data_IF_713369677163
#
_entry.id   IF_713369677163
#
_cell.length_a   1.000
_cell.length_b   1.000
_cell.length_c   1.000
_cell.angle_alpha   90.00
_cell.angle_beta   90.00
_cell.angle_gamma   90.00
#
_symmetry.space_group_name_H-M   'P 1'
#
loop_
_entity.id
_entity.type
_entity.pdbx_description
1 polymer ?
#
# COMPACT_ATOMS: atom_id res chain seq x y z
N UNK A 1 8.85 7.45 -22.70
CA UNK A 1 8.69 7.13 -20.93
C UNK A 1 8.38 5.73 -20.67
N UNK A 2 8.64 4.75 -21.10
CA UNK A 2 8.68 4.02 -20.62
C UNK A 2 8.37 3.11 -19.12
N UNK A 3 6.95 2.78 -18.55
CA UNK A 3 6.72 2.23 -17.28
C UNK A 3 7.17 0.82 -17.71
N UNK A 4 8.66 0.38 -18.11
CA UNK A 4 8.74 -0.67 -17.62
C UNK A 4 9.29 -1.05 -15.91
N UNK A 5 8.69 -1.78 -15.58
CA UNK A 5 8.63 -2.38 -14.36
C UNK A 5 7.64 -3.14 -13.81
N UNK A 6 8.33 -4.70 -13.74
CA UNK A 6 7.24 -5.85 -13.47
C UNK A 6 5.94 -5.69 -12.20
N UNK A 7 6.09 -4.55 -11.82
CA UNK A 7 4.82 -4.52 -10.55
C UNK A 7 3.36 -4.45 -11.26
N UNK A 8 2.89 -5.37 -10.89
CA UNK A 8 1.01 -5.54 -11.48
C UNK A 8 -0.16 -4.12 -11.33
N UNK A 9 0.13 -3.69 -9.91
CA UNK A 9 -0.56 -3.14 -9.45
C UNK A 9 0.76 -1.62 -8.53
N UNK A 10 -0.17 -0.57 -7.94
CA UNK A 10 0.21 0.33 -7.46
C UNK A 10 -0.62 1.03 -6.25
N UNK A 11 0.04 1.13 -5.08
CA UNK A 11 -1.07 2.13 -3.87
C UNK A 11 -0.59 3.25 -3.30
N UNK A 12 -1.46 4.06 -3.25
CA UNK A 12 -1.47 5.07 -2.88
C UNK A 12 -2.29 5.42 -1.45
N UNK A 13 -2.31 6.46 -1.10
CA UNK A 13 -3.19 7.04 -0.07
C UNK A 13 -4.41 8.03 -0.61
N UNK A 14 -5.54 7.41 0.15
CA UNK A 14 -6.53 8.90 -0.20
C UNK A 14 -6.75 9.73 0.59
N UNK A 15 -5.74 10.29 0.06
CA UNK A 15 -5.76 12.20 0.71
C UNK A 15 -6.95 12.69 -0.12
N UNK A 16 -7.58 13.41 1.12
CA UNK A 16 -8.91 14.63 0.48
C UNK A 16 -7.86 15.94 0.54
N UNK A 17 -7.70 16.21 -1.04
CA UNK A 17 -7.02 17.44 -1.63
C UNK A 17 -8.08 18.11 -1.05
N UNK A 18 -9.07 18.55 -1.01
CA UNK A 18 -10.02 19.70 -0.53
C UNK A 18 -10.09 19.93 0.80
N UNK A 19 -10.22 19.15 1.66
CA UNK A 19 -9.79 19.26 3.26
C UNK A 19 -8.37 19.74 3.30
N UNK A 20 -7.56 19.52 2.89
CA UNK A 20 -5.69 19.78 2.76
C UNK A 20 -6.04 21.08 2.31
N UNK A 21 -6.59 21.65 1.71
CA UNK A 21 -5.85 23.03 0.84
C UNK A 21 -6.99 24.27 1.86
N UNK A 22 -8.00 23.63 2.61
CA UNK A 22 -8.57 24.44 3.49
C UNK A 22 -7.42 24.94 4.70
N UNK A 23 -6.30 24.37 4.94
CA UNK A 23 -5.31 25.08 5.45
C UNK A 23 -4.62 25.66 5.36
N UNK A 24 -4.63 27.23 4.95
CA UNK A 24 -4.15 27.72 4.69
C UNK A 24 -2.35 28.21 4.58
N UNK A 25 -2.04 27.54 5.44
CA UNK A 25 -0.64 27.54 5.74
C UNK A 25 0.10 26.46 4.89
N UNK A 26 -0.38 25.56 4.12
CA UNK A 26 -0.67 24.48 3.12
C UNK A 26 -0.73 24.58 2.03
N UNK A 27 -2.14 25.12 1.86
CA UNK A 27 -2.79 25.70 0.83
C UNK A 27 -1.76 25.65 -0.65
N UNK A 28 -0.85 26.56 -0.58
CA UNK A 28 0.61 27.08 -1.73
C UNK A 28 0.98 25.79 -1.59
N UNK A 29 1.97 25.23 -0.44
CA UNK A 29 2.36 23.94 -0.90
C UNK A 29 1.84 23.01 -1.47
N UNK A 30 0.50 22.67 -1.56
CA UNK A 30 0.04 21.41 -2.35
C UNK A 30 -0.81 22.13 -3.27
N UNK A 31 -0.90 23.35 -3.60
CA UNK A 31 -0.79 23.36 -4.54
C UNK A 31 0.13 23.77 -5.52
N UNK A 32 1.37 24.24 -5.46
CA UNK A 32 2.43 24.04 -6.27
C UNK A 32 2.62 22.62 -6.47
N UNK A 33 2.50 21.90 -5.55
CA UNK A 33 2.95 20.57 -5.78
C UNK A 33 2.32 20.08 -6.56
N UNK A 34 0.69 20.57 -7.01
CA UNK A 34 0.04 19.83 -8.40
C UNK A 34 -0.58 18.56 -8.40
N UNK A 35 -0.43 17.98 -6.78
CA UNK A 35 -1.22 16.81 -6.35
C UNK A 35 -2.45 16.20 -7.03
N UNK A 36 -3.56 16.71 -7.22
CA UNK A 36 -5.04 16.85 -8.14
C UNK A 36 -4.02 16.01 -9.44
N UNK A 37 -3.49 16.73 -9.98
CA UNK A 37 -3.02 16.68 -11.11
C UNK A 37 -2.13 15.48 -11.55
N UNK A 38 -1.18 15.16 -10.55
CA UNK A 38 -0.27 14.42 -10.34
C UNK A 38 -0.91 12.68 -10.23
N UNK A 39 -1.88 12.85 -9.38
CA UNK A 39 -2.89 11.80 -9.01
C UNK A 39 -3.76 10.96 -10.30
N UNK A 40 -4.09 11.97 -10.93
CA UNK A 40 -4.80 11.91 -12.39
C UNK A 40 -3.85 11.21 -13.62
N UNK A 41 -2.59 11.87 -13.95
CA UNK A 41 -1.87 10.98 -14.51
C UNK A 41 -1.48 9.55 -14.10
N UNK A 42 -0.84 9.80 -12.84
CA UNK A 42 -1.09 8.37 -12.33
C UNK A 42 -1.81 7.26 -12.71
N UNK A 43 -3.66 8.01 -12.79
CA UNK A 43 -4.22 6.88 -12.98
C UNK A 43 -4.62 6.43 -13.95
N UNK A 44 -4.41 7.67 -14.82
CA UNK A 44 -3.90 7.68 -16.31
C UNK A 44 -3.06 6.72 -16.59
N UNK A 45 -2.04 6.63 -16.48
CA UNK A 45 -0.86 5.64 -17.24
C UNK A 45 -1.06 4.59 -16.57
N UNK A 46 -1.78 3.70 -15.27
CA UNK A 46 -1.89 2.71 -14.80
C UNK A 46 -2.56 1.93 -15.67
N UNK A 47 -4.06 2.48 -16.32
CA UNK A 47 -5.21 1.77 -16.67
C UNK A 47 -4.27 1.92 -17.91
N UNK A 48 -3.95 2.82 -18.35
CA UNK A 48 -3.20 2.83 -20.08
C UNK A 48 -2.15 1.40 -19.61
N UNK A 49 -1.71 1.08 -18.78
CA UNK A 49 -0.98 0.04 -18.94
C UNK A 49 -1.47 -1.14 -18.19
N UNK A 50 -2.82 -1.58 -18.10
CA UNK A 50 -3.85 -2.37 -17.16
C UNK A 50 -3.26 -2.61 -16.05
N UNK A 51 -2.94 -1.88 -15.28
CA UNK A 51 -2.11 -2.17 -13.97
C UNK A 51 -3.03 -1.56 -12.96
N UNK A 52 -3.40 -2.19 -11.82
CA UNK A 52 -4.61 -1.42 -10.73
C UNK A 52 -3.79 -0.77 -10.01
N UNK A 53 -4.67 0.58 -9.39
CA UNK A 53 -4.14 1.33 -8.58
C UNK A 53 -5.22 0.74 -7.14
N UNK A 54 -4.46 1.07 -5.96
CA UNK A 54 -4.82 0.89 -4.51
C UNK A 54 -5.46 1.65 -4.27
N UNK A 55 -6.66 2.35 -3.13
CA UNK A 55 -6.12 3.53 -2.25
C UNK A 55 -6.28 3.09 -1.10
N UNK A 56 -5.58 3.55 0.11
CA UNK A 56 -5.58 3.24 1.36
C UNK A 56 -6.15 4.47 2.31
N UNK A 57 -6.52 3.85 3.68
CA UNK A 57 -6.83 5.28 4.36
C UNK A 57 -5.18 6.04 4.73
N UNK A 58 -5.10 6.71 4.85
CA UNK A 58 -4.25 7.73 5.44
C UNK A 58 -3.73 8.45 6.55
N UNK A 59 -4.46 7.37 7.70
CA UNK A 59 -4.64 7.65 9.04
C UNK A 59 -3.07 7.01 9.49
N UNK A 60 -2.27 7.72 10.27
CA UNK A 60 -1.13 7.41 10.82
C UNK A 60 0.02 6.69 10.24
N UNK A 61 -0.34 6.70 8.71
CA UNK A 61 0.81 5.95 7.55
C UNK A 61 2.37 6.22 7.86
N UNK A 62 2.56 7.97 8.29
CA UNK A 62 3.56 8.44 8.21
C UNK A 62 3.99 8.45 9.75
N UNK A 63 3.25 7.55 10.43
CA UNK A 63 3.55 7.56 12.45
C UNK A 63 3.76 6.65 12.99
N UNK A 64 2.96 5.45 11.95
CA UNK A 64 3.04 3.86 12.53
C UNK A 64 4.83 3.33 11.97
N UNK A 65 5.31 2.46 12.76
CA UNK A 65 6.23 1.66 12.51
C UNK A 65 6.05 0.57 11.29
N UNK A 66 6.84 0.59 10.65
CA UNK A 66 5.94 -0.83 9.85
C UNK A 66 6.71 -1.96 9.87
N UNK A 67 7.89 -1.75 10.91
CA UNK A 67 8.14 -3.47 11.32
C UNK A 67 7.61 -3.68 12.77
N UNK A 68 7.11 -3.07 13.87
CA UNK A 68 7.00 -3.49 14.42
C UNK A 68 4.99 -2.69 15.20
N UNK A 69 4.29 -1.89 14.26
CA UNK A 69 3.31 -1.10 14.43
C UNK A 69 2.80 -0.51 15.20
N UNK A 70 3.89 0.05 16.24
CA UNK A 70 3.89 1.13 17.12
C UNK A 70 3.70 2.48 16.56
N UNK A 71 2.37 3.18 17.13
CA UNK A 71 2.19 4.79 16.47
C UNK A 71 2.99 5.80 17.21
N UNK A 72 3.69 6.57 17.07
CA UNK A 72 4.02 7.36 17.78
C UNK A 72 2.97 8.77 18.04
N UNK A 73 2.85 8.80 19.27
CA UNK A 73 1.72 9.69 19.87
C UNK A 73 2.48 11.27 20.85
N UNK A 74 2.06 12.18 20.71
CA UNK A 74 1.88 13.22 21.65
C UNK A 74 3.03 14.09 21.30
N UNK A 75 4.06 14.11 22.01
CA UNK A 75 5.64 14.63 21.49
C UNK A 75 6.46 13.64 20.83
N UNK A 76 6.59 12.41 20.66
CA UNK A 76 7.01 12.13 19.60
C UNK A 76 6.35 11.65 17.95
N UNK A 77 5.44 12.44 17.99
CA UNK A 77 4.88 12.68 16.68
C UNK A 77 5.54 13.52 15.50
N UNK A 78 5.62 12.52 14.49
CA UNK A 78 6.56 12.94 13.38
C UNK A 78 5.84 14.51 12.69
N UNK A 79 6.30 16.04 12.48
CA UNK A 79 6.00 16.72 11.70
C UNK A 79 6.42 16.88 10.46
N UNK A 80 5.90 17.99 9.66
CA UNK A 80 6.54 17.41 7.70
C UNK A 80 7.66 17.73 7.84
N UNK A 81 8.65 18.40 8.83
CA UNK A 81 10.18 18.34 9.10
C UNK A 81 11.14 17.14 9.25
N UNK A 82 10.32 16.35 9.34
CA UNK A 82 10.77 15.44 10.58
C UNK A 82 11.27 13.98 9.32
N UNK A 83 12.54 14.04 8.28
CA UNK A 83 12.62 13.09 7.28
C UNK A 83 13.07 12.21 7.74
N UNK A 84 13.25 11.93 9.05
CA UNK A 84 13.92 10.23 9.42
C UNK A 84 12.90 9.66 10.38
N UNK A 85 12.65 8.65 9.97
CA UNK A 85 11.86 7.73 10.99
C UNK A 85 12.67 7.32 12.07
N UNK A 86 12.60 7.41 13.33
CA UNK A 86 13.04 6.60 14.05
C UNK A 86 12.36 5.52 15.21
N UNK A 87 12.51 4.79 15.48
CA UNK A 87 11.51 3.63 16.39
C UNK A 87 11.98 3.61 17.45
N UNK A 88 11.70 3.99 18.82
CA UNK A 88 11.94 3.86 20.15
C UNK A 88 11.30 2.15 20.38
N UNK A 89 10.68 1.86 19.81
CA UNK A 89 10.17 0.58 20.75
C UNK A 89 11.24 -0.64 19.30
N UNK A 90 11.63 -0.57 18.53
CA UNK A 90 11.97 -1.82 17.75
C UNK A 90 13.84 -1.72 17.27
N UNK A 91 13.92 -0.06 17.10
CA UNK A 91 15.00 0.33 16.44
C UNK A 91 15.37 0.56 15.60
N UNK A 92 14.08 0.75 14.68
CA UNK A 92 14.02 0.99 13.08
C UNK A 92 14.18 2.49 13.04
N UNK A 93 15.72 2.58 11.57
CA UNK A 93 15.87 3.71 11.43
C UNK A 93 15.96 3.75 10.13
N UNK A 94 15.32 4.79 9.28
CA UNK A 94 14.50 4.95 7.83
C UNK A 94 14.30 6.21 7.45
N UNK A 95 14.37 6.70 6.20
CA UNK A 95 13.72 7.70 5.77
C UNK A 95 11.86 7.48 6.04
N UNK A 96 11.39 8.53 6.55
CA UNK A 96 10.33 8.86 6.70
C UNK A 96 8.70 8.41 5.74
N UNK A 97 9.39 8.79 4.60
CA UNK A 97 8.49 8.52 3.22
C UNK A 97 8.85 7.18 2.80
N UNK A 98 9.68 6.60 2.84
CA UNK A 98 9.99 5.16 2.62
C UNK A 98 9.44 4.19 3.80
N UNK A 99 9.54 4.52 5.07
CA UNK A 99 8.39 3.67 5.73
C UNK A 99 6.78 4.05 5.92
N UNK A 100 6.01 5.14 5.45
CA UNK A 100 4.85 5.16 5.14
C UNK A 100 4.95 4.58 3.69
N UNK A 101 5.47 4.72 2.74
CA UNK A 101 5.52 3.14 1.58
C UNK A 101 5.24 1.81 2.13
N UNK A 102 5.89 1.59 3.19
CA UNK A 102 6.00 0.23 3.21
C UNK A 102 4.87 -0.02 4.32
N UNK A 103 4.13 0.50 4.81
CA UNK A 103 2.78 0.86 5.55
C UNK A 103 1.80 1.15 4.24
N UNK A 104 1.49 1.89 3.35
CA UNK A 104 0.85 1.87 2.58
C UNK A 104 1.21 0.88 1.77
N UNK A 105 1.87 -0.07 1.29
CA UNK A 105 1.71 -1.57 0.65
C UNK A 105 1.29 -2.70 1.77
N UNK A 106 1.61 -2.56 2.79
CA UNK A 106 1.05 -3.32 3.99
C UNK A 106 -0.40 -3.53 4.28
N UNK A 107 -1.25 -2.33 4.60
CA UNK A 107 -2.52 -1.95 3.58
C UNK A 107 -3.25 -2.12 2.70
N UNK A 108 -2.86 -2.21 1.53
CA UNK A 108 -3.33 -2.47 0.44
C UNK A 108 -3.34 -3.89 0.33
N UNK A 109 -2.44 -4.44 0.26
CA UNK A 109 -2.13 -6.30 0.77
C UNK A 109 -2.62 -7.32 1.91
N UNK A 110 -2.63 -6.34 3.12
CA UNK A 110 -4.02 -7.18 4.01
C UNK A 110 -4.52 -6.64 3.84
N UNK A 111 -5.79 -5.62 2.97
CA UNK A 111 -6.92 -5.85 2.35
C UNK A 111 -7.58 -7.21 1.02
N UNK A 112 -6.19 -7.33 0.44
CA UNK A 112 -6.67 -8.33 0.23
C UNK A 112 -6.60 -9.79 0.93
N UNK A 113 -6.15 -10.35 1.69
CA UNK A 113 -6.47 -11.38 2.97
C UNK A 113 -8.01 -11.85 3.02
N UNK A 114 -8.83 -11.08 2.55
CA UNK A 114 -10.32 -11.16 2.68
C UNK A 114 -10.97 -12.04 1.43
N UNK A 115 -10.24 -12.12 0.10
CA UNK A 115 -11.25 -12.69 -0.88
C UNK A 115 -9.88 -13.34 -1.65
N UNK A 116 -10.02 -15.13 -1.19
CA UNK A 116 -9.47 -15.55 -2.18
C UNK A 116 -8.75 -17.13 -1.04
N UNK A 117 -9.39 -17.52 -0.04
CA UNK A 117 -9.75 -18.53 0.55
C UNK A 117 -10.46 -19.07 -0.08
N UNK A 118 -10.60 -19.56 -1.56
CA UNK A 118 -11.26 -20.69 -2.03
C UNK A 118 -10.34 -21.77 -2.14
N UNK A 119 -10.22 -22.66 -1.22
CA UNK A 119 -9.41 -24.12 -1.61
C UNK A 119 -9.86 -24.51 -2.81
N UNK A 120 -9.04 -24.89 -3.76
CA UNK A 120 -9.16 -26.02 -4.67
C UNK A 120 -9.85 -27.44 -3.97
N UNK A 121 -10.99 -27.41 -4.14
CA UNK A 121 -12.23 -29.36 -4.61
C UNK A 121 -10.98 -29.56 -5.29
N UNK A 122 -10.30 -30.43 -5.40
CA UNK A 122 -9.06 -31.46 -5.93
C UNK A 122 -10.39 -32.26 -5.65
N UNK A 123 -11.14 -32.51 -7.11
CA UNK A 123 -12.17 -33.99 -7.03
C UNK A 123 -10.89 -35.36 -7.18
N UNK A 124 -11.23 -36.10 -6.63
CA UNK A 124 -11.14 -37.47 -6.72
C UNK A 124 -10.69 -37.97 -8.06
N UNK A 125 -9.76 -37.83 -9.04
CA UNK A 125 -9.80 -38.65 -9.77
C UNK A 125 -9.92 -40.03 -9.81
N UNK A 126 -11.06 -40.97 -10.24
CA UNK A 126 -11.27 -42.38 -10.41
C UNK A 126 -9.81 -42.69 -11.52
N UNK A 127 -8.77 -43.47 -10.33
CA UNK A 127 -7.84 -44.39 -10.98
C UNK A 127 -8.78 -45.80 -11.14
N UNK A 128 -9.43 -45.62 -12.85
CA UNK A 128 -10.16 -47.57 -13.45
C UNK A 128 -8.62 -47.86 -13.88
N UNK A 129 -8.87 -49.51 -13.54
CA UNK A 129 -7.88 -50.25 -14.37
C UNK A 129 -6.71 -50.80 -13.40
N UNK A 130 -7.05 -51.71 -12.90
CA UNK A 130 -6.76 -53.06 -14.31
C UNK A 130 -6.56 -55.01 -12.98
N UNK A 131 -7.38 -55.64 -14.20
CA UNK A 131 -7.40 -56.85 -13.03
C UNK A 131 -6.00 -58.02 -13.10
N UNK A 132 -6.12 -58.78 -12.46
CA UNK A 132 -5.46 -60.01 -12.24
C UNK A 132 -6.27 -60.85 -11.26
N UNK A 133 -6.73 -61.71 -11.50
CA UNK A 133 -7.33 -63.42 -10.84
C UNK A 133 -5.62 -63.69 -10.77
N UNK A 134 -6.11 -64.75 -9.23
CA UNK A 134 -5.37 -66.22 -9.26
C UNK A 134 -4.97 -65.83 -7.73
N UNK A 135 -5.69 -66.49 -6.95
CA UNK A 135 -5.44 -68.08 -6.51
C UNK A 135 -6.67 -68.19 -5.52
#
# INVERSE_FOLDING_TARGET
MLVNSGYTSSAVEKLNIQNMVKNHNLAQAIHNAAWGKTISFLSYKAESAGKKRYEVNPDNTTQECSSCHNIKRGKEKLTLKDRVYNCFVCGLVMDRDINASINILNRATLGQRGSHAQGENVRPQQEAVSRTENR
#
